data_IF_689759535251
#
_entry.id   IF_689759535251
#
_cell.length_a   1.000
_cell.length_b   1.000
_cell.length_c   1.000
_cell.angle_alpha   90.00
_cell.angle_beta   90.00
_cell.angle_gamma   90.00
#
_symmetry.space_group_name_H-M   'P 1'
#
loop_
_entity.id
_entity.type
_entity.pdbx_description
1 polymer ?
#
# COMPACT_ATOMS: atom_id res chain seq x y z
N UNK A 1 30.17 -18.67 20.47
CA UNK A 1 30.25 -18.73 18.59
C UNK A 1 28.85 -17.72 18.82
N UNK A 2 28.47 -16.38 18.82
CA UNK A 2 27.46 -15.99 18.52
C UNK A 2 26.68 -15.83 17.23
N UNK A 3 25.94 -16.93 17.03
CA UNK A 3 25.25 -16.63 15.58
C UNK A 3 24.27 -14.82 15.48
N UNK A 4 24.88 -14.27 14.42
CA UNK A 4 24.23 -12.99 14.89
C UNK A 4 22.73 -13.52 13.63
N UNK A 5 21.81 -13.47 14.33
CA UNK A 5 20.53 -13.59 13.06
C UNK A 5 20.57 -12.23 11.94
N UNK A 6 21.23 -12.96 11.19
CA UNK A 6 20.68 -12.06 10.02
C UNK A 6 19.40 -11.54 9.82
N UNK A 7 19.14 -10.71 9.67
CA UNK A 7 17.52 -10.49 9.24
C UNK A 7 17.45 -10.48 8.08
N UNK A 8 16.50 -11.37 8.11
CA UNK A 8 16.17 -11.98 6.83
C UNK A 8 14.93 -11.14 6.16
N UNK A 9 15.13 -10.28 5.20
CA UNK A 9 14.52 -9.81 4.59
C UNK A 9 13.47 -10.49 4.39
N UNK A 10 12.68 -11.65 4.14
CA UNK A 10 12.05 -12.42 3.66
C UNK A 10 10.95 -11.72 3.13
N UNK A 11 10.85 -11.64 1.90
CA UNK A 11 9.34 -10.49 1.52
C UNK A 11 8.21 -11.76 1.25
N UNK A 12 7.63 -11.05 1.99
CA UNK A 12 6.22 -12.63 2.23
C UNK A 12 5.64 -13.17 0.56
N UNK A 13 5.21 -14.46 1.13
CA UNK A 13 4.55 -14.88 -0.21
C UNK A 13 3.62 -15.08 -0.49
N UNK A 14 3.27 -14.50 -1.66
CA UNK A 14 1.94 -14.81 -2.38
C UNK A 14 1.27 -16.07 -1.92
N UNK A 15 -0.24 -16.05 -1.95
CA UNK A 15 -0.72 -16.56 -2.01
C UNK A 15 -1.72 -16.97 -3.23
N UNK A 16 -2.22 -17.84 -4.12
CA UNK A 16 -3.08 -18.33 -5.14
C UNK A 16 -4.35 -17.28 -4.30
N UNK A 17 -4.68 -17.08 -3.02
CA UNK A 17 -5.86 -16.24 -3.11
C UNK A 17 -5.55 -15.01 -3.52
N UNK A 18 -4.74 -14.37 -2.99
CA UNK A 18 -4.56 -13.34 -3.06
C UNK A 18 -4.16 -12.82 -4.23
N UNK A 19 -3.66 -13.51 -5.59
CA UNK A 19 -3.47 -13.28 -7.11
C UNK A 19 -4.91 -13.34 -7.55
N UNK A 20 -5.72 -14.22 -7.06
CA UNK A 20 -7.04 -14.15 -7.45
C UNK A 20 -8.15 -12.85 -7.29
N UNK A 21 -7.76 -12.29 -5.95
CA UNK A 21 -8.16 -11.13 -5.49
C UNK A 21 -8.17 -9.77 -6.34
N UNK A 22 -6.53 -10.29 -6.29
CA UNK A 22 -5.61 -8.66 -7.70
C UNK A 22 -6.79 -8.61 -8.85
N UNK A 23 -7.11 -10.22 -9.73
CA UNK A 23 -7.23 -10.56 -10.99
C UNK A 23 -8.83 -9.66 -10.87
N UNK A 24 -9.22 -9.43 -9.75
CA UNK A 24 -10.74 -9.75 -9.73
C UNK A 24 -11.00 -7.86 -9.28
N UNK A 25 -10.17 -7.41 -8.38
CA UNK A 25 -10.38 -6.34 -8.14
C UNK A 25 -9.49 -5.13 -8.99
N UNK A 26 -8.49 -5.20 -9.59
CA UNK A 26 -7.82 -4.77 -10.40
C UNK A 26 -7.41 -5.14 -11.69
N UNK A 27 -8.15 -5.59 -12.46
CA UNK A 27 -8.05 -6.10 -13.97
C UNK A 27 -7.20 -5.64 -14.68
N UNK A 28 -7.43 -3.83 -15.09
CA UNK A 28 -6.33 -3.20 -15.35
C UNK A 28 -4.77 -2.92 -15.11
N UNK A 29 -4.71 -3.71 -14.31
CA UNK A 29 -3.36 -3.68 -13.20
C UNK A 29 -2.58 -4.97 -13.77
N UNK A 30 -1.67 -4.83 -14.60
CA UNK A 30 -0.64 -5.33 -15.14
C UNK A 30 0.59 -6.08 -13.83
N UNK A 31 0.77 -5.35 -12.40
CA UNK A 31 1.46 -5.42 -11.41
C UNK A 31 1.00 -7.20 -10.75
N UNK A 32 2.05 -7.38 -10.03
CA UNK A 32 1.77 -8.70 -9.14
C UNK A 32 1.41 -7.75 -7.47
N UNK A 33 0.35 -9.54 -7.31
CA UNK A 33 0.59 -8.88 -6.07
C UNK A 33 1.61 -8.48 -5.27
N UNK A 34 2.85 -9.17 -5.43
CA UNK A 34 4.29 -8.84 -4.62
C UNK A 34 5.15 -7.90 -4.91
N UNK A 35 4.77 -7.27 -6.80
CA UNK A 35 5.44 -6.12 -6.64
C UNK A 35 4.24 -4.67 -5.78
N UNK A 36 2.70 -4.92 -6.16
CA UNK A 36 2.14 -3.87 -4.78
C UNK A 36 2.59 -4.54 -3.58
N UNK A 37 2.94 -4.95 -2.74
CA UNK A 37 3.61 -5.28 -1.48
C UNK A 37 4.73 -4.44 -1.33
N UNK A 38 5.59 -4.56 -2.42
CA UNK A 38 6.74 -3.71 -2.09
C UNK A 38 6.89 -2.12 -2.39
N UNK A 39 6.03 -1.63 -3.57
CA UNK A 39 5.81 -0.18 -3.76
C UNK A 39 4.51 0.59 -2.79
N UNK A 40 3.41 -0.26 -2.38
CA UNK A 40 2.66 0.22 -1.73
C UNK A 40 3.24 0.78 -0.66
N UNK A 41 2.35 2.00 -0.12
CA UNK A 41 2.53 2.37 1.15
C UNK A 41 1.98 1.70 2.41
N UNK A 42 2.17 1.86 3.59
CA UNK A 42 2.14 1.33 4.77
C UNK A 42 0.24 1.74 5.10
N UNK A 43 -0.33 0.59 5.61
CA UNK A 43 -1.67 1.00 5.28
C UNK A 43 -1.90 0.60 7.26
N UNK A 44 -3.04 0.79 7.39
CA UNK A 44 -3.94 0.19 8.38
C UNK A 44 -5.14 0.00 8.30
N UNK A 45 -5.53 -0.98 8.72
CA UNK A 45 -7.37 -1.37 8.50
C UNK A 45 -7.50 -1.87 9.94
N UNK A 46 -8.60 -0.64 10.35
CA UNK A 46 -8.76 -0.67 11.83
C UNK A 46 -9.84 -1.98 12.29
N UNK A 47 -10.69 -2.20 10.84
CA UNK A 47 -11.55 -3.30 11.12
C UNK A 47 -11.49 -4.26 10.98
N UNK A 48 -10.29 -4.66 10.37
CA UNK A 48 -9.29 -5.81 9.85
C UNK A 48 -8.36 -6.57 10.81
N UNK A 49 -8.11 -8.10 11.29
CA UNK A 49 -6.90 -8.73 11.82
C UNK A 49 -6.10 -8.99 10.66
N UNK A 50 -4.90 -7.87 10.54
CA UNK A 50 -3.66 -8.23 9.99
C UNK A 50 -2.59 -7.94 10.36
N UNK A 51 -1.51 -8.32 10.60
CA UNK A 51 0.03 -8.47 10.94
C UNK A 51 0.43 -7.25 10.22
N UNK A 52 -0.19 -6.87 8.63
CA UNK A 52 0.50 -5.78 8.05
C UNK A 52 -0.61 -5.77 6.95
N UNK A 53 -0.92 -4.33 6.17
CA UNK A 53 -1.03 -3.89 5.28
C UNK A 53 -0.51 -3.23 4.51
N UNK A 54 -0.48 -2.82 3.31
CA UNK A 54 -0.09 -1.72 2.37
C UNK A 54 -0.82 -1.39 1.25
N UNK A 55 -0.86 -0.26 0.96
CA UNK A 55 -2.29 0.33 -0.17
C UNK A 55 -1.13 0.75 -1.29
N UNK A 56 -1.46 0.42 -2.51
CA UNK A 56 -1.22 0.51 -3.68
C UNK A 56 -2.47 1.64 -4.08
N UNK A 57 -1.94 2.75 -4.18
CA UNK A 57 -2.63 3.99 -5.14
C UNK A 57 -2.91 3.66 -6.01
N UNK A 58 -2.55 3.48 -7.62
CA UNK A 58 -2.06 3.40 -8.73
C UNK A 58 -3.04 2.27 -9.12
N UNK A 59 -3.29 1.23 -8.37
CA UNK A 59 -3.96 -0.21 -8.68
C UNK A 59 -5.74 0.29 -7.60
N UNK A 60 -5.67 0.92 -6.89
CA UNK A 60 -6.84 1.15 -6.01
C UNK A 60 -7.11 -0.15 -4.64
N UNK A 61 -6.02 -0.60 -4.27
CA UNK A 61 -6.28 -1.83 -3.92
C UNK A 61 -5.12 -2.03 -2.20
N UNK A 62 -5.58 -2.69 -1.50
CA UNK A 62 -5.00 -3.34 -0.18
C UNK A 62 -4.16 -4.48 -0.09
N UNK A 63 -2.67 -4.76 -0.12
CA UNK A 63 -2.27 -5.93 -0.02
C UNK A 63 -2.37 -6.52 1.36
N UNK A 64 -2.80 -7.35 2.01
CA UNK A 64 -2.64 -8.01 3.24
C UNK A 64 -1.89 -9.10 3.39
N UNK A 65 -1.37 -9.24 4.53
CA UNK A 65 -0.60 -10.13 5.12
C UNK A 65 -0.88 -10.51 6.79
N UNK A 66 -0.69 -11.54 6.75
CA UNK A 66 -0.73 -12.53 7.92
C UNK A 66 0.75 -13.07 8.44
N UNK A 67 1.41 -13.25 9.36
CA UNK A 67 3.07 -13.73 9.18
C UNK A 67 3.46 -13.67 8.19
N UNK A 68 4.19 -14.56 7.72
CA UNK A 68 5.00 -14.31 6.30
C UNK A 68 4.25 -14.69 4.67
N UNK A 69 2.57 -14.39 4.60
CA UNK A 69 2.31 -14.49 3.95
C UNK A 69 1.00 -13.44 3.31
N UNK A 70 1.56 -12.88 1.88
CA UNK A 70 -0.10 -12.05 1.54
C UNK A 70 -1.03 -12.62 1.07
N UNK A 71 -2.26 -12.88 2.61
CA UNK A 71 -3.34 -13.70 1.94
C UNK A 71 -4.27 -12.95 1.30
N UNK A 72 -4.15 -11.82 0.82
CA UNK A 72 -5.75 -11.11 0.70
C UNK A 72 -5.38 -10.04 -0.06
N UNK A 73 -5.71 -9.52 -1.27
CA UNK A 73 -5.82 -7.73 -1.62
C UNK A 73 -7.37 -7.34 -2.00
N UNK A 74 -6.94 -6.35 -1.06
CA UNK A 74 -9.06 -5.76 -0.70
C UNK A 74 -9.30 -4.43 -1.62
N UNK A 75 -10.31 -4.52 -1.57
CA UNK A 75 -10.46 -3.04 -2.57
C UNK A 75 -10.33 -1.83 -1.47
N UNK A 76 -9.64 -0.58 -2.03
CA UNK A 76 -9.06 0.17 -0.86
C UNK A 76 -10.44 1.33 -0.89
N UNK A 77 -11.56 1.41 -1.84
CA UNK A 77 -12.77 1.93 -1.71
C UNK A 77 -13.65 1.42 -0.85
N UNK A 78 -13.77 0.32 -0.57
CA UNK A 78 -14.97 -0.09 0.06
C UNK A 78 -13.94 -1.33 1.09
N UNK A 79 -12.61 -0.45 1.90
CA UNK A 79 -12.03 -0.85 2.75
C UNK A 79 -12.17 1.10 4.06
N UNK A 80 -12.07 0.72 4.95
CA UNK A 80 -11.43 1.13 5.80
C UNK A 80 -10.13 1.60 5.97
N UNK A 81 -9.30 2.47 5.38
CA UNK A 81 -7.96 2.38 4.85
C UNK A 81 -7.34 3.57 5.34
N UNK A 82 -6.48 3.50 6.54
CA UNK A 82 -5.63 4.62 6.96
C UNK A 82 -4.04 5.11 6.60
N UNK A 83 -3.20 5.43 6.25
CA UNK A 83 -1.76 5.53 5.38
C UNK A 83 -1.26 6.36 6.96
N UNK A 84 -1.04 5.98 7.98
CA UNK A 84 -0.15 6.62 9.16
C UNK A 84 0.88 7.36 7.93
N UNK A 85 1.64 8.53 8.62
CA UNK A 85 2.55 8.96 8.58
C UNK A 85 2.85 9.63 6.43
N UNK A 86 1.83 9.54 6.38
CA UNK A 86 1.93 9.43 4.33
C UNK A 86 1.64 10.95 4.09
N UNK A 87 1.93 11.23 2.83
CA UNK A 87 2.00 13.00 2.37
C UNK A 87 0.89 12.75 1.49
N UNK A 88 0.09 13.51 1.34
CA UNK A 88 -0.73 13.96 0.12
C UNK A 88 -0.34 14.34 -1.05
N UNK A 89 -0.15 13.91 -2.57
CA UNK A 89 -0.03 14.29 -3.54
C UNK A 89 -1.00 15.49 -3.77
N UNK A 90 -0.40 17.35 -4.61
CA UNK A 90 -1.66 18.40 -4.72
C UNK A 90 -2.15 17.91 -6.12
N UNK A 91 -1.00 16.68 -6.91
CA UNK A 91 -1.65 16.81 -8.18
C UNK A 91 -2.71 15.94 -8.47
N UNK A 92 -1.99 14.41 -8.10
CA UNK A 92 -2.99 13.05 -8.54
C UNK A 92 -3.95 12.81 -6.97
N UNK A 93 -3.47 13.65 -6.10
CA UNK A 93 -4.43 13.53 -5.06
C UNK A 93 -3.98 11.58 -4.36
N UNK A 94 -3.21 11.47 -4.59
CA UNK A 94 -2.47 9.71 -4.11
C UNK A 94 -1.49 10.19 -3.21
N UNK A 95 -1.96 9.52 -1.67
CA UNK A 95 -1.31 9.39 -0.76
C UNK A 95 0.49 8.81 -1.10
N UNK A 96 1.58 9.25 -0.88
CA UNK A 96 2.78 8.45 -0.91
C UNK A 96 3.60 8.19 0.88
N UNK A 97 4.66 7.87 0.77
CA UNK A 97 5.11 7.77 1.63
C UNK A 97 6.18 9.06 2.03
N UNK A 98 6.07 9.42 2.97
CA UNK A 98 7.61 10.80 3.69
C UNK A 98 8.75 10.69 3.08
N UNK A 99 8.76 9.61 2.97
CA UNK A 99 10.73 9.48 2.48
C UNK A 99 10.98 9.28 1.25
N UNK A 100 10.00 9.55 0.25
CA UNK A 100 9.86 9.53 -1.04
C UNK A 100 9.92 11.28 -1.59
N UNK A 101 10.55 11.78 -0.54
CA UNK A 101 10.37 13.55 -0.80
C UNK A 101 10.67 14.42 -2.01
N UNK A 102 11.51 14.07 -2.80
CA UNK A 102 11.92 14.26 -3.92
C UNK A 102 10.75 14.79 -5.73
N UNK A 103 9.76 13.66 -5.79
CA UNK A 103 8.82 13.72 -6.29
C UNK A 103 7.68 12.46 -6.25
N UNK A 104 6.48 12.50 -6.28
CA UNK A 104 5.10 12.05 -6.17
C UNK A 104 5.65 10.21 -6.75
N UNK A 105 5.88 9.75 -6.09
CA UNK A 105 6.66 7.87 -7.00
C UNK A 105 4.83 7.17 -8.03
N UNK A 106 4.27 8.55 -7.63
CA UNK A 106 2.91 8.01 -8.98
C UNK A 106 2.90 8.93 -10.21
N UNK A 107 2.99 10.04 -10.06
CA UNK A 107 2.58 10.91 -11.01
C UNK A 107 4.07 11.64 -11.59
N UNK A 108 5.12 11.47 -10.70
CA UNK A 108 6.38 12.19 -11.10
C UNK A 108 6.27 13.89 -10.80
N UNK A 109 5.28 14.13 -9.86
CA UNK A 109 5.61 15.81 -9.84
C UNK A 109 6.48 15.87 -8.73
N UNK A 110 7.38 17.02 -8.77
CA UNK A 110 8.02 17.41 -7.64
C UNK A 110 7.19 18.06 -6.00
N UNK A 111 7.91 17.54 -4.89
CA UNK A 111 6.75 17.80 -4.25
C UNK A 111 7.26 19.26 -3.51
N UNK A 112 6.46 20.11 -3.35
CA UNK A 112 6.77 21.30 -2.60
C UNK A 112 7.21 21.06 -1.10
N UNK A 113 7.93 22.00 -1.43
CA UNK A 113 8.80 22.34 -0.35
C UNK A 113 7.80 22.28 1.66
N UNK A 114 8.03 21.97 2.85
CA UNK A 114 7.76 22.24 3.28
C UNK A 114 6.28 21.49 3.96
N UNK A 115 5.75 20.62 3.53
CA UNK A 115 4.48 19.25 3.46
C UNK A 115 4.66 18.71 5.01
N UNK A 116 3.98 18.85 5.80
CA UNK A 116 3.32 18.10 7.19
C UNK A 116 2.93 16.53 7.13
N UNK A 117 3.68 15.94 7.63
CA UNK A 117 3.01 14.02 7.46
C UNK A 117 1.41 14.33 8.65
N UNK A 118 0.61 13.38 8.24
CA UNK A 118 -0.57 13.28 8.76
C UNK A 118 -1.01 11.82 8.65
N UNK A 119 -1.87 11.10 9.11
CA UNK A 119 -2.74 10.23 8.71
C UNK A 119 -3.35 10.49 7.69
N UNK A 120 -3.56 10.13 6.85
CA UNK A 120 -4.92 10.21 5.10
C UNK A 120 -5.52 8.84 5.69
N UNK A 121 -6.58 9.11 5.42
CA UNK A 121 -7.78 8.26 5.08
C UNK A 121 -8.18 8.15 3.92
N UNK A 122 -8.24 7.18 3.37
CA UNK A 122 -8.31 6.83 2.00
C UNK A 122 -9.81 6.37 1.77
N UNK A 123 -10.26 8.06 1.41
CA UNK A 123 -11.86 8.50 1.17
C UNK A 123 -12.31 8.15 -0.39
N UNK A 124 -13.90 7.36 0.20
CA UNK A 124 -14.18 6.89 -1.31
C UNK A 124 -14.32 8.47 -2.09
N UNK A 125 -14.36 8.43 -3.55
CA UNK A 125 -15.45 9.16 -4.37
C UNK A 125 -15.95 8.39 -4.80
N UNK A 126 -17.66 8.91 -4.60
CA UNK A 126 -18.46 8.35 -5.09
C UNK A 126 -18.69 8.75 -6.66
N UNK A 127 -17.62 8.10 -7.33
CA UNK A 127 -17.69 8.55 -8.88
C UNK A 127 -19.12 7.52 -9.60
N UNK A 128 -19.89 8.25 -10.15
CA UNK A 128 -21.14 7.77 -10.74
C UNK A 128 -21.47 7.07 -12.13
#
# INVERSE_FOLDING_TARGET
MSVTPHPTTHRPLTTTHATLRLDERSPETSHSVQKLWNEGITAELPDKDFDGARYYPPAGVVTCRTGNAIVTVLNAAATRVRTPDAVQCPECEEPHEAALMDACPWCGVETPEGRTTGTITVRYTEDR
#
